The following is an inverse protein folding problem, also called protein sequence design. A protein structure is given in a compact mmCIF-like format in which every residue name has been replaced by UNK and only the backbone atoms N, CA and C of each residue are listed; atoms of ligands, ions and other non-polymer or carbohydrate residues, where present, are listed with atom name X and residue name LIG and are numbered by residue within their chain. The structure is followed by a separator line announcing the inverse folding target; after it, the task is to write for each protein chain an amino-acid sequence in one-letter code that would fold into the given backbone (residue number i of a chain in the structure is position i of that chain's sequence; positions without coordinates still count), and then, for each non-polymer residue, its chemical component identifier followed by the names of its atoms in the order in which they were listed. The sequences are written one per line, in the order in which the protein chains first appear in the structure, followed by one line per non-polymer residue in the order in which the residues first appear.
data_IF_129810308989
#
_entry.id   IF_129810308989
#
_cell.length_a   1.000
_cell.length_b   1.000
_cell.length_c   1.000
_cell.angle_alpha   90.00
_cell.angle_beta   90.00
_cell.angle_gamma   90.00
#
_symmetry.space_group_name_H-M   'P 1'
#
loop_
_entity.id
_entity.type
_entity.pdbx_description
1 polymer ?
#
# COMPACT_ATOMS: atom_id res chain seq x y z
N UNK A 1 15.04 -30.67 24.70
CA UNK A 1 15.83 -29.47 24.37
C UNK A 1 15.09 -28.11 25.07
N UNK A 2 15.89 -27.62 25.72
CA UNK A 2 15.38 -26.50 26.61
C UNK A 2 15.50 -25.23 26.47
N UNK A 3 14.64 -24.32 26.35
CA UNK A 3 14.55 -22.90 25.76
C UNK A 3 15.49 -22.46 26.28
N UNK A 4 16.84 -22.02 25.70
CA UNK A 4 17.26 -20.79 26.52
C UNK A 4 16.78 -19.50 26.37
N UNK A 5 16.15 -18.91 27.25
CA UNK A 5 15.33 -17.34 26.97
C UNK A 5 16.66 -16.30 26.89
N UNK A 6 15.91 -15.45 25.73
CA UNK A 6 16.95 -14.45 25.29
C UNK A 6 18.09 -13.78 26.42
N UNK A 7 19.03 -13.35 26.26
CA UNK A 7 19.86 -12.61 26.75
C UNK A 7 19.65 -11.68 27.73
N UNK A 8 19.59 -11.68 29.11
CA UNK A 8 19.31 -10.36 30.06
C UNK A 8 20.31 -9.10 29.28
N UNK A 9 19.88 -8.89 28.61
CA UNK A 9 20.78 -6.89 28.89
C UNK A 9 20.93 -6.39 29.97
N UNK A 10 22.02 -6.53 30.60
CA UNK A 10 21.88 -5.57 32.31
C UNK A 10 22.14 -4.12 31.46
N UNK A 11 20.87 -3.57 32.19
CA UNK A 11 20.66 -1.93 31.72
C UNK A 11 21.01 -1.27 32.76
N UNK A 12 21.77 0.01 32.61
CA UNK A 12 22.22 0.53 33.76
C UNK A 12 21.17 1.39 34.58
N UNK A 13 21.29 1.63 35.49
CA UNK A 13 20.43 2.73 36.42
C UNK A 13 20.13 3.61 36.09
N UNK A 14 19.41 4.38 35.24
CA UNK A 14 19.19 5.46 34.93
C UNK A 14 18.52 5.54 33.72
N UNK A 15 16.81 5.63 34.14
CA UNK A 15 15.93 6.17 33.28
C UNK A 15 14.57 5.89 33.60
N UNK A 16 13.09 6.02 34.06
CA UNK A 16 12.22 6.09 34.10
C UNK A 16 11.43 4.37 33.86
N UNK A 17 11.64 3.14 34.99
CA UNK A 17 11.34 2.10 34.73
C UNK A 17 9.90 1.96 34.86
N UNK A 18 9.11 2.03 34.10
CA UNK A 18 7.55 1.21 33.97
C UNK A 18 7.80 -0.02 35.38
N UNK A 19 7.07 0.19 35.69
CA UNK A 19 7.11 -0.59 37.20
C UNK A 19 6.92 -2.07 36.18
N UNK A 20 7.42 -3.01 37.04
CA UNK A 20 7.82 -4.21 36.20
C UNK A 20 6.32 -5.01 36.69
N UNK A 21 5.50 -5.01 35.42
CA UNK A 21 3.91 -5.91 35.28
C UNK A 21 3.74 -7.40 35.78
N UNK A 22 2.64 -7.36 36.51
CA UNK A 22 2.20 -8.31 37.21
C UNK A 22 2.36 -9.98 36.23
N UNK A 23 1.94 -10.80 36.71
CA UNK A 23 1.97 -12.08 36.03
C UNK A 23 0.47 -12.02 35.25
N UNK A 24 -0.46 -11.52 36.22
CA UNK A 24 -1.73 -11.22 36.02
C UNK A 24 -1.90 -10.31 34.77
N UNK A 25 -1.11 -8.88 34.58
CA UNK A 25 -1.38 -7.92 33.86
C UNK A 25 -1.68 -8.99 32.18
N UNK A 26 -0.51 -9.18 31.93
CA UNK A 26 -0.95 -9.86 30.57
C UNK A 26 -1.92 -10.96 30.58
N UNK A 27 -2.46 -11.61 31.83
CA UNK A 27 -3.62 -12.66 31.55
C UNK A 27 -4.87 -11.84 30.94
N UNK A 28 -4.96 -10.85 31.96
CA UNK A 28 -5.85 -10.01 31.75
C UNK A 28 -6.12 -8.89 30.18
N UNK A 29 -5.21 -8.75 29.45
CA UNK A 29 -5.30 -8.47 28.24
C UNK A 29 -5.40 -9.48 27.39
N UNK A 30 -5.14 -10.72 27.77
CA UNK A 30 -5.37 -11.55 26.45
C UNK A 30 -6.92 -12.12 26.65
N UNK A 31 -7.47 -11.94 27.80
CA UNK A 31 -9.07 -12.15 27.72
C UNK A 31 -9.51 -10.73 27.27
N UNK A 32 -9.05 -9.29 27.36
CA UNK A 32 -9.62 -8.19 26.87
C UNK A 32 -8.84 -8.06 25.24
N UNK A 33 -8.15 -9.04 24.72
CA UNK A 33 -8.16 -9.08 23.23
C UNK A 33 -9.00 -10.29 23.08
N UNK A 34 -8.79 -11.14 23.06
CA UNK A 34 -10.17 -12.13 22.93
C UNK A 34 -11.70 -11.63 22.92
N UNK A 35 -11.93 -10.91 23.95
CA UNK A 35 -13.32 -9.96 23.99
C UNK A 35 -13.83 -9.15 22.46
N UNK A 36 -11.92 -8.55 22.47
CA UNK A 36 -12.21 -7.81 21.01
C UNK A 36 -12.51 -8.33 19.76
N UNK A 37 -12.25 -9.39 19.84
CA UNK A 37 -11.81 -9.98 18.51
C UNK A 37 -11.02 -9.71 17.50
N UNK A 38 -10.55 -9.83 16.01
CA UNK A 38 -9.58 -9.86 15.41
C UNK A 38 -9.73 -8.14 15.15
N UNK A 39 -8.51 -7.57 15.32
CA UNK A 39 -7.99 -6.54 15.20
C UNK A 39 -8.09 -5.69 13.75
N UNK A 40 -8.34 -5.44 13.25
CA UNK A 40 -8.83 -4.92 11.86
C UNK A 40 -7.58 -3.68 11.15
N UNK A 41 -7.07 -3.77 10.22
CA UNK A 41 -6.36 -3.29 9.50
C UNK A 41 -6.74 -1.50 9.74
N UNK A 42 -5.50 -0.89 9.96
CA UNK A 42 -5.58 0.63 10.47
C UNK A 42 -4.66 1.06 8.86
N UNK A 43 -5.84 1.83 7.80
CA UNK A 43 -5.39 2.36 6.51
C UNK A 43 -5.14 3.93 6.51
N UNK A 44 -4.18 4.50 5.51
CA UNK A 44 -4.38 5.95 5.49
C UNK A 44 -4.80 6.22 4.62
N UNK A 45 -5.33 7.22 4.48
CA UNK A 45 -6.55 8.10 3.85
C UNK A 45 -6.43 8.44 2.48
N UNK A 46 -5.20 8.04 2.20
CA UNK A 46 -5.23 7.74 0.68
C UNK A 46 -5.67 6.34 0.01
N UNK A 47 -5.37 5.44 0.64
CA UNK A 47 -5.72 3.82 0.73
C UNK A 47 -7.44 3.66 0.74
N UNK A 48 -8.36 4.79 1.49
CA UNK A 48 -9.56 4.61 1.19
C UNK A 48 -10.33 5.36 -0.25
N UNK A 49 -9.39 6.13 -0.60
CA UNK A 49 -9.64 6.95 -1.95
C UNK A 49 -9.75 6.16 -2.58
N UNK A 50 -8.14 5.35 -3.11
CA UNK A 50 -8.04 3.93 -3.95
C UNK A 50 -9.20 2.94 -3.66
N UNK A 51 -9.21 2.61 -2.55
CA UNK A 51 -10.36 1.76 -2.23
C UNK A 51 -12.01 2.20 -3.13
N UNK A 52 -11.99 3.39 -2.78
CA UNK A 52 -13.43 4.02 -3.30
C UNK A 52 -13.58 4.12 -5.01
N UNK A 53 -12.67 4.45 -5.49
CA UNK A 53 -12.83 3.99 -7.12
C UNK A 53 -12.26 2.33 -7.31
N UNK A 54 -11.96 1.36 -6.55
CA UNK A 54 -12.07 0.54 -7.19
C UNK A 54 -13.61 -0.32 -6.88
N UNK A 55 -13.95 0.20 -5.79
CA UNK A 55 -16.00 -0.17 -5.33
C UNK A 55 -16.46 0.31 -6.38
N UNK A 56 -16.43 1.59 -7.17
CA UNK A 56 -16.78 2.04 -7.94
C UNK A 56 -17.02 1.26 -9.35
N UNK A 57 -15.53 0.73 -9.74
CA UNK A 57 -15.28 -0.21 -11.26
C UNK A 57 -16.26 -1.55 -10.47
N UNK A 58 -16.17 -1.86 -9.08
CA UNK A 58 -16.86 -3.41 -8.91
C UNK A 58 -18.39 -3.19 -9.09
N UNK A 59 -18.95 -1.73 -8.26
CA UNK A 59 -20.27 -1.54 -8.43
C UNK A 59 -20.82 -1.40 -10.26
N UNK A 60 -19.71 -1.00 -11.07
CA UNK A 60 -20.26 -0.94 -12.97
C UNK A 60 -20.09 -2.34 -12.96
N UNK A 61 -18.90 -3.31 -12.74
CA UNK A 61 -19.26 -4.61 -13.35
C UNK A 61 -20.51 -5.14 -13.06
N UNK A 62 -20.81 -5.53 -11.76
CA UNK A 62 -22.16 -5.61 -11.38
C UNK A 62 -23.13 -5.51 -11.60
N UNK A 63 -23.77 -4.50 -12.14
CA UNK A 63 -24.60 -3.31 -12.67
C UNK A 63 -24.61 -3.73 -14.06
N UNK A 64 -23.39 -4.09 -15.06
CA UNK A 64 -23.28 -4.57 -16.38
C UNK A 64 -23.70 -6.05 -16.27
N UNK A 65 -23.17 -6.90 -15.41
CA UNK A 65 -24.09 -7.87 -15.33
C UNK A 65 -24.77 -8.59 -14.79
N UNK A 66 -25.64 -7.68 -14.37
CA UNK A 66 -27.02 -8.04 -13.47
C UNK A 66 -26.78 -8.76 -12.35
N UNK A 67 -26.16 -8.01 -11.79
CA UNK A 67 -25.73 -9.01 -9.87
C UNK A 67 -25.63 -7.09 -9.00
N UNK A 68 -26.06 -8.15 -8.04
CA UNK A 68 -25.99 -7.40 -6.95
C UNK A 68 -24.49 -6.95 -6.14
N UNK A 69 -23.83 -5.94 -6.20
CA UNK A 69 -22.59 -5.93 -5.85
C UNK A 69 -21.81 -6.96 -4.68
N UNK A 70 -22.66 -6.63 -3.47
CA UNK A 70 -22.79 -6.98 -2.38
C UNK A 70 -22.58 -8.40 -2.02
N UNK A 71 -23.96 -9.27 -2.69
CA UNK A 71 -24.25 -10.46 -2.95
C UNK A 71 -23.55 -11.22 -3.30
N UNK A 72 -22.52 -10.47 -4.30
CA UNK A 72 -21.44 -11.43 -5.45
C UNK A 72 -20.05 -11.13 -4.29
N UNK A 73 -20.06 -10.00 -3.68
CA UNK A 73 -19.05 -10.12 -2.60
C UNK A 73 -18.73 -11.32 -1.87
N UNK A 74 -20.35 -11.34 -1.33
CA UNK A 74 -20.46 -12.50 -0.08
C UNK A 74 -20.25 -14.43 -0.96
N UNK A 75 -20.78 -14.25 -2.07
CA UNK A 75 -20.11 -15.14 -2.64
C UNK A 75 -19.10 -15.87 -3.84
N UNK A 76 -18.26 -14.63 -3.60
CA UNK A 76 -17.39 -14.67 -4.53
C UNK A 76 -16.61 -16.01 -5.00
N UNK A 77 -16.58 -16.41 -6.23
CA UNK A 77 -16.00 -17.56 -6.89
C UNK A 77 -14.50 -16.93 -7.95
N UNK A 78 -13.72 -18.31 -7.99
CA UNK A 78 -12.81 -17.52 -8.87
C UNK A 78 -13.02 -17.12 -10.11
N UNK A 79 -14.20 -17.46 -10.30
CA UNK A 79 -14.59 -16.90 -11.88
C UNK A 79 -15.34 -15.80 -12.07
N UNK A 80 -15.89 -15.19 -11.16
CA UNK A 80 -16.53 -14.14 -10.81
C UNK A 80 -14.89 -12.83 -10.51
N UNK A 81 -14.38 -13.19 -10.31
CA UNK A 81 -12.96 -12.29 -10.27
C UNK A 81 -12.17 -12.48 -11.69
N UNK A 82 -12.26 -13.59 -12.38
CA UNK A 82 -11.59 -13.43 -13.61
C UNK A 82 -12.13 -12.84 -14.74
N UNK A 83 -13.88 -12.86 -14.63
CA UNK A 83 -15.07 -12.27 -15.56
C UNK A 83 -15.00 -10.42 -14.96
N UNK A 84 -14.86 -10.56 -13.48
CA UNK A 84 -14.34 -9.14 -13.43
C UNK A 84 -12.81 -8.27 -14.38
N UNK A 85 -11.55 -9.21 -14.45
CA UNK A 85 -10.91 -8.97 -14.83
C UNK A 85 -10.93 -8.76 -16.34
N UNK A 86 -11.45 -9.58 -17.04
CA UNK A 86 -12.16 -9.38 -18.47
C UNK A 86 -12.60 -8.86 -18.68
N UNK A 87 -13.68 -7.82 -17.99
CA UNK A 87 -13.83 -6.36 -17.56
C UNK A 87 -13.60 -5.46 -17.81
N UNK A 88 -12.59 -5.57 -16.41
CA UNK A 88 -11.86 -4.48 -17.06
C UNK A 88 -10.34 -4.38 -18.01
N UNK A 89 -9.81 -5.32 -18.42
CA UNK A 89 -9.82 -5.37 -20.09
C UNK A 89 -10.41 -4.69 -20.93
N UNK A 90 -11.36 -5.16 -20.90
CA UNK A 90 -12.36 -4.49 -22.06
C UNK A 90 -12.55 -3.28 -22.12
N UNK A 91 -12.68 -3.07 -20.63
CA UNK A 91 -13.02 -1.40 -20.57
C UNK A 91 -11.72 -0.38 -20.37
N UNK A 92 -10.83 -0.79 -19.85
CA UNK A 92 -9.85 0.05 -19.72
C UNK A 92 -8.18 -0.62 -19.88
N UNK A 93 -8.37 -1.57 -21.21
CA UNK A 93 -7.22 -1.38 -21.78
C UNK A 93 -6.78 -0.26 -22.48
N UNK A 94 -5.36 0.08 -22.38
CA UNK A 94 -4.95 1.29 -22.92
C UNK A 94 -4.99 2.67 -21.82
N UNK A 95 -6.27 2.52 -20.90
CA UNK A 95 -5.89 3.56 -19.81
C UNK A 95 -5.07 2.96 -18.69
N UNK A 96 -4.96 1.43 -18.31
CA UNK A 96 -4.20 1.54 -17.04
C UNK A 96 -2.85 0.86 -18.22
N UNK A 97 -1.54 1.73 -17.64
CA UNK A 97 -0.19 1.08 -17.95
C UNK A 97 0.45 0.32 -17.41
N UNK A 98 0.21 0.10 -15.68
CA UNK A 98 1.02 -0.70 -15.11
C UNK A 98 0.39 -1.69 -14.35
N UNK A 99 1.31 -2.86 -14.16
CA UNK A 99 0.85 -3.98 -13.38
C UNK A 99 0.42 -3.81 -12.11
N UNK A 100 0.45 -2.89 -11.86
CA UNK A 100 0.69 -2.07 -10.25
C UNK A 100 -0.93 -2.25 -10.14
N UNK A 101 -1.38 -1.57 -10.98
CA UNK A 101 -2.88 -0.97 -10.97
C UNK A 101 -4.06 -2.32 -10.95
N UNK A 102 -3.57 -3.54 -10.78
CA UNK A 102 -4.49 -4.45 -10.92
C UNK A 102 -3.87 -5.37 -10.12
N UNK A 103 -2.68 -5.23 -9.35
CA UNK A 103 -2.28 -5.89 -7.79
C UNK A 103 -3.08 -4.87 -7.13
N UNK A 104 -3.29 -3.92 -6.98
CA UNK A 104 -4.39 -2.40 -6.50
C UNK A 104 -5.69 -2.93 -6.24
N UNK A 105 -5.97 -3.55 -7.38
CA UNK A 105 -7.51 -3.99 -7.66
C UNK A 105 -7.56 -4.94 -6.74
N UNK A 106 -6.31 -6.15 -7.09
CA UNK A 106 -6.70 -7.39 -6.51
C UNK A 106 -6.54 -7.38 -5.03
N UNK A 107 -5.91 -6.21 -4.38
CA UNK A 107 -5.39 -6.78 -2.63
C UNK A 107 -6.64 -5.64 -2.29
N UNK A 108 -7.52 -4.60 -3.34
CA UNK A 108 -9.08 -3.85 -2.54
C UNK A 108 -9.65 -4.97 -2.69
N UNK A 109 -10.49 -5.90 -4.02
CA UNK A 109 -10.97 -7.24 -3.92
C UNK A 109 -10.94 -8.19 -2.81
N UNK A 110 -9.91 -8.20 -2.52
CA UNK A 110 -9.72 -9.12 -1.11
C UNK A 110 -10.22 -8.40 0.03
N UNK A 111 -9.67 -7.11 0.09
CA UNK A 111 -10.20 -6.38 1.29
C UNK A 111 -11.75 -6.08 1.42
N UNK A 112 -12.17 -6.04 0.46
CA UNK A 112 -13.85 -5.83 0.07
C UNK A 112 -14.81 -7.23 0.30
N UNK A 113 -13.99 -8.12 -0.01
CA UNK A 113 -14.48 -9.39 0.43
C UNK A 113 -14.28 -9.57 1.60
N UNK A 114 -13.16 -9.37 2.41
CA UNK A 114 -12.92 -9.95 3.95
C UNK A 114 -13.87 -8.92 5.05
N UNK A 115 -13.92 -7.61 4.18
CA UNK A 115 -15.16 -6.60 5.06
C UNK A 115 -16.59 -7.30 5.60
N UNK A 116 -16.57 -8.08 4.05
CA UNK A 116 -18.14 -8.62 4.12
C UNK A 116 -18.19 -9.96 4.94
N UNK A 117 -17.24 -10.78 4.83
CA UNK A 117 -17.30 -12.45 4.98
C UNK A 117 -16.84 -12.44 6.58
N UNK A 118 -16.04 -11.45 6.95
CA UNK A 118 -14.77 -11.67 7.70
C UNK A 118 -14.05 -12.94 7.90
N UNK A 119 -14.00 -13.28 6.33
CA UNK A 119 -13.30 -14.48 6.08
C UNK A 119 -11.82 -14.66 5.41
N UNK A 120 -11.01 -14.94 5.49
CA UNK A 120 -10.29 -14.99 3.97
C UNK A 120 -10.41 -15.98 2.95
N UNK A 121 -10.49 -15.11 1.34
CA UNK A 121 -10.39 -16.09 0.65
C UNK A 121 -9.82 -17.13 0.50
N UNK A 122 -10.14 -18.11 -0.04
CA UNK A 122 -9.51 -19.53 0.12
C UNK A 122 -8.29 -19.51 -0.72
N UNK A 123 -7.23 -20.51 -0.25
CA UNK A 123 -5.89 -20.36 -0.76
C UNK A 123 -5.80 -20.61 -2.57
N UNK A 124 -6.94 -21.63 -3.17
CA UNK A 124 -6.65 -21.84 -4.22
C UNK A 124 -7.09 -20.98 -5.34
N UNK A 125 -8.16 -20.35 -4.94
CA UNK A 125 -8.62 -19.48 -5.07
C UNK A 125 -8.09 -17.91 -5.38
N UNK A 126 -7.08 -17.68 -4.41
CA UNK A 126 -6.09 -16.46 -4.52
C UNK A 126 -5.25 -17.05 -5.29
N UNK A 127 -4.71 -17.68 -5.34
CA UNK A 127 -3.56 -18.39 -6.43
C UNK A 127 -3.98 -18.27 -7.83
N UNK A 128 -5.32 -19.12 -8.31
CA UNK A 128 -5.40 -18.99 -8.95
C UNK A 128 -5.89 -17.47 -9.95
N UNK A 129 -6.51 -16.77 -9.25
CA UNK A 129 -6.88 -15.48 -9.67
C UNK A 129 -5.86 -14.60 -9.79
N UNK A 130 -4.34 -14.76 -9.33
CA UNK A 130 -3.35 -14.44 -9.15
C UNK A 130 -3.02 -14.31 -10.45
N UNK A 131 -3.11 -15.67 -10.75
CA UNK A 131 -2.49 -16.15 -12.08
C UNK A 131 -2.98 -16.00 -13.58
N UNK A 132 -4.75 -15.84 -13.46
CA UNK A 132 -5.52 -15.06 -14.33
C UNK A 132 -4.93 -13.93 -14.22
N UNK A 133 -5.08 -12.89 -13.10
CA UNK A 133 -4.46 -11.72 -13.65
C UNK A 133 -3.50 -11.43 -13.78
N UNK A 134 -1.93 -11.90 -13.94
CA UNK A 134 -1.01 -12.33 -14.73
C UNK A 134 -1.07 -12.53 -16.34
N UNK A 135 -1.88 -13.04 -16.71
CA UNK A 135 -2.69 -13.44 -17.88
C UNK A 135 -3.12 -12.17 -18.59
N UNK A 136 -4.03 -11.90 -18.14
CA UNK A 136 -4.68 -10.19 -18.36
C UNK A 136 -3.62 -9.48 -18.42
N UNK A 137 -3.24 -8.97 -17.43
CA UNK A 137 -1.44 -8.29 -17.34
C UNK A 137 -0.90 -8.42 -18.86
N UNK A 138 -0.41 -9.51 -18.88
CA UNK A 138 0.05 -9.97 -20.24
C UNK A 138 -0.90 -9.17 -21.84
N UNK A 139 -1.76 -9.78 -21.58
CA UNK A 139 -2.90 -9.54 -23.03
C UNK A 139 -3.32 -7.92 -22.62
N UNK A 140 -2.78 -7.42 -21.55
CA UNK A 140 -2.91 -6.01 -21.81
C UNK A 140 -1.89 -5.21 -22.08
N UNK A 141 -0.82 -5.93 -22.14
CA UNK A 141 1.03 -4.99 -22.73
C UNK A 141 0.72 -4.51 -21.43
N UNK A 142 0.81 -4.47 -19.81
CA UNK A 142 0.74 -3.71 -18.70
C UNK A 142 2.67 -3.26 -18.51
N UNK A 143 3.25 -2.63 -18.11
CA UNK A 143 4.96 -2.92 -17.48
C UNK A 143 4.68 -3.68 -16.20
N UNK A 144 5.64 -4.20 -15.60
CA UNK A 144 6.13 -4.67 -14.17
C UNK A 144 6.65 -3.57 -13.46
N UNK A 145 7.74 -2.77 -14.10
CA UNK A 145 8.83 -1.97 -13.62
C UNK A 145 8.16 -0.71 -13.70
N UNK A 146 8.56 -0.02 -12.31
CA UNK A 146 8.21 1.73 -12.52
C UNK A 146 9.28 2.12 -13.61
N UNK A 147 9.05 3.27 -14.56
CA UNK A 147 9.62 3.53 -15.26
C UNK A 147 10.71 4.32 -14.04
N UNK A 148 11.96 4.55 -14.67
CA UNK A 148 13.29 5.31 -14.12
C UNK A 148 12.64 7.07 -13.68
N UNK A 149 13.25 7.43 -12.64
CA UNK A 149 12.43 8.74 -12.08
C UNK A 149 13.27 8.99 -13.05
N UNK A 150 12.73 10.42 -13.43
CA UNK A 150 13.12 11.42 -14.75
C UNK A 150 14.73 11.84 -13.94
N UNK A 151 15.60 11.77 -14.54
CA UNK A 151 16.96 12.03 -14.50
C UNK A 151 16.22 13.74 -14.24
N UNK A 152 16.72 14.56 -13.46
CA UNK A 152 16.77 15.89 -13.45
C UNK A 152 17.73 16.16 -14.46
N UNK A 153 17.00 17.03 -15.43
CA UNK A 153 17.77 17.99 -16.15
C UNK A 153 18.80 19.19 -16.06
N UNK A 154 19.85 19.55 -16.62
CA UNK A 154 20.51 20.64 -16.22
C UNK A 154 19.90 21.54 -15.66
N UNK A 155 18.65 22.06 -16.50
CA UNK A 155 18.10 23.00 -16.18
C UNK A 155 17.52 22.95 -14.79
N UNK A 156 16.81 21.86 -14.80
CA UNK A 156 16.27 20.98 -12.88
C UNK A 156 17.38 21.60 -12.23
N UNK A 157 18.36 21.73 -11.92
CA UNK A 157 19.40 21.18 -11.60
C UNK A 157 19.78 23.42 -11.27
N UNK A 158 19.98 23.80 -12.24
CA UNK A 158 19.92 25.41 -11.91
C UNK A 158 18.86 26.01 -11.72
N UNK A 159 17.94 25.74 -11.36
CA UNK A 159 16.51 25.94 -11.18
C UNK A 159 16.63 25.45 -9.58
N UNK A 160 16.57 24.39 -9.47
CA UNK A 160 16.81 24.13 -7.58
C UNK A 160 18.14 25.32 -6.99
N UNK A 161 19.19 25.29 -7.63
CA UNK A 161 20.32 26.44 -7.33
C UNK A 161 20.17 27.78 -6.80
N UNK A 162 19.09 28.15 -8.16
CA UNK A 162 18.45 29.44 -8.21
C UNK A 162 17.95 29.87 -7.35
N UNK A 163 16.64 29.07 -6.87
CA UNK A 163 15.63 29.03 -6.17
C UNK A 163 16.44 29.07 -4.35
N UNK A 164 17.37 28.15 -4.26
CA UNK A 164 18.03 28.37 -3.24
C UNK A 164 19.31 29.42 -2.83
N UNK A 165 19.87 29.97 -3.74
CA UNK A 165 20.68 30.79 -3.61
C UNK A 165 19.71 32.47 -3.96
N UNK A 166 18.64 32.64 -4.13
CA UNK A 166 18.02 33.97 -4.79
C UNK A 166 16.67 33.84 -3.75
N UNK A 167 15.87 32.92 -3.35
CA UNK A 167 14.29 33.02 -2.81
C UNK A 167 14.63 32.40 -1.51
N UNK A 168 15.49 31.31 -0.79
CA UNK A 168 15.62 30.50 0.22
C UNK A 168 16.76 31.01 1.24
N UNK A 169 16.40 31.34 2.02
CA UNK A 169 17.29 31.72 2.89
C UNK A 169 17.36 30.63 4.31
N UNK A 170 16.65 29.71 4.13
CA UNK A 170 16.67 28.41 5.16
C UNK A 170 17.99 27.55 4.61
N UNK A 171 18.53 27.37 4.06
CA UNK A 171 19.57 26.44 2.87
C UNK A 171 20.72 27.48 3.50
N UNK A 172 20.77 28.88 2.71
CA UNK A 172 21.91 29.93 2.97
C UNK A 172 21.62 30.84 3.42
N UNK A 173 21.42 30.63 5.21
CA UNK A 173 21.34 31.84 6.04
C UNK A 173 22.09 32.98 5.26
N UNK A 174 23.30 33.19 5.21
CA UNK A 174 23.68 34.64 4.74
C UNK A 174 24.36 34.69 3.05
N UNK A 175 24.36 35.80 2.56
CA UNK A 175 25.17 35.77 1.11
C UNK A 175 26.23 35.38 1.16
N UNK A 176 26.97 35.16 2.15
CA UNK A 176 28.79 34.68 2.21
C UNK A 176 28.74 33.08 1.61
N UNK A 177 27.66 32.43 2.28
CA UNK A 177 27.70 31.05 1.98
C UNK A 177 27.06 30.98 0.73
N UNK A 178 26.28 31.57 0.15
CA UNK A 178 25.32 31.63 -1.56
C UNK A 178 26.51 31.92 -2.20
N UNK A 179 27.69 32.38 -2.08
CA UNK A 179 28.85 33.11 -2.86
C UNK A 179 30.34 32.34 -2.83
N UNK A 180 30.06 31.11 -1.78
CA UNK A 180 30.80 30.05 -1.43
C UNK A 180 30.41 28.88 -2.64
N UNK A 181 29.44 29.04 -2.73
CA UNK A 181 28.39 27.64 -3.22
C UNK A 181 28.52 28.21 -4.96
N UNK A 182 29.10 29.03 -5.75
CA UNK A 182 29.22 29.38 -6.70
C UNK A 182 30.29 29.02 -7.90
N UNK A 183 31.20 29.55 -7.59
CA UNK A 183 33.29 28.94 -7.70
C UNK A 183 32.71 27.32 -8.18
N UNK A 184 32.23 26.50 -6.90
CA UNK A 184 32.26 25.03 -7.11
C UNK A 184 31.54 24.56 -8.49
N UNK A 185 30.86 25.51 -8.66
CA UNK A 185 29.62 24.90 -10.10
C UNK A 185 30.30 25.64 -11.66
N UNK A 186 30.85 24.66 -11.87
CA UNK A 186 31.70 25.15 -13.10
C UNK A 186 30.74 24.81 -14.20
N UNK A 187 29.91 25.97 -14.47
CA UNK A 187 28.96 25.97 -15.54
C UNK A 187 29.73 26.70 -16.68
#
# INVERSE_FOLDING_TARGET
MTYSGLPRRKHAPGDDKPGRKSYLYYAQRRKLHLQSGPTLPKYSPNTNVSAASVRGKWVRFCTEACLDPDDLLKNMTSADVKSWFDWIEKNFKGSIKAHGALANYWRTLKRLYFLKTRREMDADMRVDCLNYMNVVSTRMGLRKHSLPKPTGQSEDLLQYLVSHLVDCDSVFADEKQRLYALPALNL
#
